data_IF_176988809584
#
_entry.id   IF_176988809584
#
_cell.length_a   1.000
_cell.length_b   1.000
_cell.length_c   1.000
_cell.angle_alpha   90.00
_cell.angle_beta   90.00
_cell.angle_gamma   90.00
#
_symmetry.space_group_name_H-M   'P 1'
#
loop_
_entity.id
_entity.type
_entity.pdbx_description
1 polymer ?
#
# COMPACT_ATOMS: atom_id res chain seq x y z
N UNK A 1 3.12 10.36 -34.47
CA UNK A 1 2.63 10.40 -33.09
C UNK A 1 2.24 8.59 -32.88
N UNK A 2 3.04 8.23 -31.73
CA UNK A 2 3.72 6.69 -31.45
C UNK A 2 2.04 6.16 -30.87
N UNK A 3 1.23 5.94 -31.81
CA UNK A 3 -0.07 4.84 -31.34
C UNK A 3 0.11 4.00 -30.37
N UNK A 4 1.06 3.30 -30.21
CA UNK A 4 1.41 2.20 -29.17
C UNK A 4 1.48 2.80 -27.94
N UNK A 5 2.29 4.01 -27.74
CA UNK A 5 2.43 4.87 -26.55
C UNK A 5 0.89 5.25 -25.99
N UNK A 6 0.42 5.51 -26.70
CA UNK A 6 -1.09 6.05 -26.63
C UNK A 6 -2.20 4.93 -26.07
N UNK A 7 -2.01 3.90 -26.79
CA UNK A 7 -2.91 2.79 -26.61
C UNK A 7 -2.59 2.31 -25.08
N UNK A 8 -1.20 1.91 -24.85
CA UNK A 8 -0.72 1.90 -24.11
C UNK A 8 -1.34 2.99 -22.39
N UNK A 9 -1.31 3.70 -22.55
CA UNK A 9 -1.48 4.77 -21.49
C UNK A 9 -3.28 4.82 -21.12
N UNK A 10 -4.29 4.22 -22.79
CA UNK A 10 -5.55 4.54 -22.55
C UNK A 10 -5.98 3.06 -21.55
N UNK A 11 -4.93 2.14 -21.89
CA UNK A 11 -5.00 0.71 -21.38
C UNK A 11 -5.23 0.83 -19.86
N UNK A 12 -3.98 1.31 -19.54
CA UNK A 12 -4.00 1.91 -17.97
C UNK A 12 -4.76 3.00 -17.08
N UNK A 13 -5.07 3.75 -18.17
CA UNK A 13 -6.47 4.83 -17.80
C UNK A 13 -7.75 3.53 -17.29
N UNK A 14 -8.08 2.91 -18.69
CA UNK A 14 -8.55 1.96 -18.63
C UNK A 14 -9.10 1.36 -17.19
N UNK A 15 -7.60 0.84 -16.50
CA UNK A 15 -7.55 -0.36 -15.50
C UNK A 15 -7.87 0.67 -13.93
N UNK A 16 -7.46 2.28 -14.60
CA UNK A 16 -7.74 2.76 -13.16
C UNK A 16 -9.21 3.11 -12.47
N UNK A 17 -9.52 3.27 -14.39
CA UNK A 17 -11.38 3.41 -14.46
C UNK A 17 -12.04 2.13 -13.65
N UNK A 18 -11.75 1.32 -13.91
CA UNK A 18 -12.42 0.05 -13.61
C UNK A 18 -12.14 -0.28 -11.82
N UNK A 19 -10.90 0.28 -11.23
CA UNK A 19 -10.61 0.00 -9.92
C UNK A 19 -11.45 0.92 -9.44
N UNK A 20 -11.30 2.19 -9.76
CA UNK A 20 -12.02 3.49 -8.66
C UNK A 20 -13.45 3.30 -8.68
N UNK A 21 -14.10 2.79 -9.72
CA UNK A 21 -15.44 2.36 -10.02
C UNK A 21 -15.89 1.17 -9.33
N UNK A 22 -14.93 0.49 -9.02
CA UNK A 22 -15.26 -0.76 -7.70
C UNK A 22 -15.24 -0.20 -6.47
N UNK A 23 -14.01 0.10 -6.18
CA UNK A 23 -14.18 0.77 -4.96
C UNK A 23 -15.36 1.71 -4.46
N UNK A 24 -15.95 2.56 -5.54
CA UNK A 24 -16.55 3.98 -5.10
C UNK A 24 -18.02 2.86 -4.87
N UNK A 25 -18.38 2.03 -5.79
CA UNK A 25 -19.48 1.41 -5.57
C UNK A 25 -19.94 0.46 -4.43
N UNK A 26 -18.28 -0.59 -3.78
CA UNK A 26 -18.28 -1.28 -2.48
C UNK A 26 -18.48 -0.40 -1.42
N UNK A 27 -17.78 1.08 -1.53
CA UNK A 27 -17.77 1.99 -0.76
C UNK A 27 -19.89 2.62 -0.36
N UNK A 28 -20.17 2.86 -1.42
CA UNK A 28 -21.82 3.46 -1.31
C UNK A 28 -21.97 2.46 -0.60
N UNK A 29 -22.17 1.12 -1.52
CA UNK A 29 -22.87 0.25 -0.64
C UNK A 29 -22.37 -0.26 0.68
N UNK A 30 -21.33 0.19 1.22
CA UNK A 30 -20.92 0.12 2.93
C UNK A 30 -21.51 1.26 3.30
N UNK A 31 -21.58 2.33 2.96
CA UNK A 31 -22.71 3.85 3.90
C UNK A 31 -23.87 2.77 3.38
N UNK A 32 -24.33 2.70 2.66
CA UNK A 32 -25.78 2.06 2.32
C UNK A 32 -26.40 1.43 4.16
N UNK A 33 -25.46 0.12 3.45
CA UNK A 33 -26.05 -1.01 5.11
C UNK A 33 -25.22 -0.79 6.52
N UNK A 34 -24.56 0.67 6.46
CA UNK A 34 -24.46 1.51 7.51
C UNK A 34 -25.74 2.17 8.07
N UNK A 35 -26.43 3.13 7.22
CA UNK A 35 -27.50 3.86 7.42
C UNK A 35 -28.78 2.65 7.24
N UNK A 36 -28.82 1.82 6.31
CA UNK A 36 -30.36 1.47 6.58
C UNK A 36 -30.04 -0.30 7.45
N UNK A 37 -29.05 -0.22 7.98
CA UNK A 37 -28.52 -1.60 8.40
C UNK A 37 -29.18 -2.99 7.73
N UNK A 38 -29.81 -2.47 6.52
CA UNK A 38 -29.82 -3.93 5.71
C UNK A 38 -28.61 -4.55 5.00
N UNK A 39 -28.42 -5.39 4.58
CA UNK A 39 -27.04 -6.32 4.22
C UNK A 39 -26.72 -6.12 2.58
N UNK A 40 -27.40 -5.13 1.51
CA UNK A 40 -27.55 -5.59 0.68
C UNK A 40 -25.80 -5.52 -0.06
N UNK A 41 -24.82 -5.07 0.57
CA UNK A 41 -23.38 -5.23 0.06
C UNK A 41 -22.90 -6.94 -0.15
N UNK A 42 -23.97 -7.51 0.67
CA UNK A 42 -23.38 -8.81 0.35
C UNK A 42 -24.21 -9.59 -1.08
N UNK A 43 -25.48 -9.01 -1.29
CA UNK A 43 -25.82 -9.64 -2.55
C UNK A 43 -25.61 -8.82 -3.50
N UNK A 44 -25.16 -7.21 -3.70
CA UNK A 44 -24.68 -6.85 -4.80
C UNK A 44 -23.45 -6.52 -5.32
N UNK A 45 -22.46 -6.59 -4.01
CA UNK A 45 -21.02 -7.13 -4.80
C UNK A 45 -20.63 -7.68 -5.65
N UNK A 46 -21.24 -9.37 -5.43
CA UNK A 46 -20.64 -10.63 -6.51
C UNK A 46 -21.37 -10.19 -7.82
N UNK A 47 -22.35 -9.62 -8.02
CA UNK A 47 -23.05 -9.28 -8.72
C UNK A 47 -22.00 -7.96 -9.64
N UNK A 48 -21.87 -7.21 -9.11
CA UNK A 48 -20.86 -6.21 -9.16
C UNK A 48 -19.65 -6.45 -9.94
N UNK A 49 -19.30 -7.53 -9.26
CA UNK A 49 -17.70 -8.26 -10.04
C UNK A 49 -17.72 -8.78 -10.72
N UNK A 50 -19.29 -9.79 -11.16
CA UNK A 50 -19.13 -10.41 -12.05
C UNK A 50 -19.40 -9.65 -13.51
N UNK A 51 -19.25 -8.19 -13.35
CA UNK A 51 -19.76 -7.59 -14.26
C UNK A 51 -18.34 -7.04 -15.05
N UNK A 52 -18.78 -7.46 -16.62
CA UNK A 52 -17.42 -7.26 -17.68
C UNK A 52 -16.46 -6.27 -17.35
N UNK A 53 -17.25 -5.20 -17.03
CA UNK A 53 -16.15 -3.94 -16.35
C UNK A 53 -15.12 -4.56 -15.14
N UNK A 54 -15.37 -4.98 -14.77
CA UNK A 54 -14.06 -5.58 -13.97
C UNK A 54 -13.22 -6.80 -14.00
N UNK A 55 -13.81 -7.59 -14.95
CA UNK A 55 -13.03 -8.54 -15.47
C UNK A 55 -11.59 -7.80 -16.75
N UNK A 56 -10.31 -7.69 -16.01
CA UNK A 56 -9.43 -7.29 -16.72
C UNK A 56 -8.82 -8.37 -17.79
N UNK A 57 -9.30 -9.40 -17.58
CA UNK A 57 -8.14 -10.77 -18.16
C UNK A 57 -8.32 -10.15 -19.67
N UNK A 58 -9.63 -9.72 -20.57
CA UNK A 58 -9.22 -9.06 -21.67
C UNK A 58 -8.11 -7.87 -21.76
N UNK A 59 -8.55 -7.43 -21.08
CA UNK A 59 -7.26 -5.65 -21.08
C UNK A 59 -5.65 -6.04 -20.75
N UNK A 60 -5.47 -7.78 -19.71
CA UNK A 60 -4.00 -7.89 -19.50
C UNK A 60 -3.77 -8.66 -20.82
N UNK A 61 -4.67 -9.23 -21.20
CA UNK A 61 -3.98 -10.49 -22.09
C UNK A 61 -3.71 -9.82 -23.81
N UNK A 62 -4.37 -7.81 -23.51
CA UNK A 62 -4.23 -7.33 -24.31
C UNK A 62 -2.67 -6.32 -24.77
N UNK A 63 -2.74 -5.91 -23.12
CA UNK A 63 -1.37 -5.24 -22.54
C UNK A 63 -0.35 -6.24 -22.63
N UNK A 64 -0.42 -7.61 -22.63
CA UNK A 64 0.66 -8.51 -22.69
C UNK A 64 0.93 -8.80 -24.28
N UNK A 65 0.07 -8.67 -25.01
CA UNK A 65 0.20 -8.28 -26.59
C UNK A 65 0.94 -7.32 -27.19
N UNK A 66 0.30 -6.22 -26.71
CA UNK A 66 1.43 -4.89 -26.66
C UNK A 66 2.97 -5.07 -26.48
N UNK A 67 2.99 -5.27 -25.35
CA UNK A 67 4.63 -5.64 -25.13
C UNK A 67 5.37 -6.83 -25.35
N UNK A 68 5.21 -7.88 -26.67
CA UNK A 68 5.32 -8.35 -27.30
C UNK A 68 5.87 -7.48 -28.73
N UNK A 69 4.61 -7.01 -29.04
CA UNK A 69 4.93 -5.76 -30.21
C UNK A 69 6.11 -4.62 -30.32
N UNK A 70 5.88 -4.18 -28.90
CA UNK A 70 6.94 -3.16 -28.34
C UNK A 70 8.35 -3.17 -28.87
N UNK A 71 9.24 -4.41 -29.03
CA UNK A 71 10.43 -4.55 -29.16
C UNK A 71 10.81 -4.65 -30.48
N UNK A 72 9.16 -5.00 -31.38
CA UNK A 72 9.29 -5.05 -33.04
C UNK A 72 9.39 -3.92 -33.79
N UNK A 73 9.05 -2.48 -32.70
CA UNK A 73 9.54 -1.50 -33.49
C UNK A 73 10.19 -0.54 -32.88
N UNK A 74 11.06 -0.11 -33.71
CA UNK A 74 12.20 0.78 -33.16
C UNK A 74 11.37 2.04 -33.19
N UNK A 75 11.26 2.29 -31.44
CA UNK A 75 11.32 3.10 -30.45
C UNK A 75 12.40 4.61 -30.49
N UNK A 76 11.55 5.51 -31.25
CA UNK A 76 11.82 7.21 -30.93
C UNK A 76 12.75 6.78 -29.53
N UNK A 77 13.83 7.55 -29.64
CA UNK A 77 14.26 7.62 -27.69
C UNK A 77 13.88 8.21 -26.79
N UNK A 78 12.76 9.67 -27.68
CA UNK A 78 11.60 10.01 -26.83
C UNK A 78 10.62 8.63 -26.19
N UNK A 79 10.30 8.21 -26.70
CA UNK A 79 9.10 7.27 -26.46
C UNK A 79 9.87 5.92 -25.47
N UNK A 80 11.15 5.51 -26.05
CA UNK A 80 12.16 4.77 -24.62
C UNK A 80 12.19 5.55 -23.29
N UNK A 81 11.93 6.98 -23.29
CA UNK A 81 12.25 7.72 -21.93
C UNK A 81 10.57 7.74 -21.13
N UNK A 82 9.71 7.92 -22.36
CA UNK A 82 7.99 7.96 -22.11
C UNK A 82 7.65 6.77 -21.59
N UNK A 83 7.81 5.70 -22.11
CA UNK A 83 7.59 4.35 -21.60
C UNK A 83 8.65 4.12 -19.86
N UNK A 84 10.05 4.44 -19.61
CA UNK A 84 10.67 4.43 -18.63
C UNK A 84 10.13 4.92 -17.76
N UNK A 85 9.27 6.40 -17.85
CA UNK A 85 8.72 7.63 -16.82
C UNK A 85 7.07 6.42 -16.55
N UNK A 86 6.50 6.45 -17.65
CA UNK A 86 5.37 4.91 -17.20
C UNK A 86 5.48 3.70 -16.41
N UNK A 87 6.58 3.17 -17.04
CA UNK A 87 7.19 2.35 -15.75
C UNK A 87 7.45 2.65 -14.33
N UNK A 88 7.91 3.61 -14.10
CA UNK A 88 8.21 4.13 -13.24
C UNK A 88 7.40 4.56 -12.25
N UNK A 89 6.13 5.23 -12.68
CA UNK A 89 4.55 5.33 -11.88
C UNK A 89 4.28 4.26 -11.60
N UNK A 90 4.01 3.38 -12.45
CA UNK A 90 3.71 1.85 -12.38
C UNK A 90 3.82 1.20 -11.19
N UNK A 91 5.00 0.79 -11.13
CA UNK A 91 5.78 0.52 -10.11
C UNK A 91 5.65 1.97 -8.82
N UNK A 92 5.36 2.53 -9.13
CA UNK A 92 5.44 3.55 -7.80
C UNK A 92 4.25 3.43 -7.08
N UNK A 93 2.98 3.18 -7.92
CA UNK A 93 1.52 3.75 -7.45
C UNK A 93 1.15 2.54 -7.00
N UNK A 94 1.78 1.00 -7.13
CA UNK A 94 1.37 -0.36 -6.77
C UNK A 94 1.36 -0.23 -5.36
N UNK A 95 2.84 0.73 -4.71
CA UNK A 95 3.46 0.56 -3.55
C UNK A 95 2.62 1.22 -2.31
N UNK A 96 2.19 1.89 -2.35
CA UNK A 96 1.20 2.62 -1.34
C UNK A 96 1.10 2.09 -0.22
N UNK A 97 0.46 1.14 0.02
CA UNK A 97 0.64 0.08 1.59
C UNK A 97 2.10 0.03 2.36
N UNK A 98 2.87 -0.30 1.22
CA UNK A 98 4.63 -1.08 1.95
C UNK A 98 4.96 0.25 2.24
N UNK A 99 4.62 1.87 2.00
CA UNK A 99 5.32 3.09 1.99
C UNK A 99 4.72 3.44 3.52
N UNK A 100 3.17 3.17 3.56
CA UNK A 100 2.72 3.55 4.72
C UNK A 100 3.07 3.06 5.83
N UNK A 101 3.03 1.81 5.59
CA UNK A 101 3.53 0.96 6.52
C UNK A 101 4.99 0.75 7.24
N UNK A 102 5.80 1.15 5.94
CA UNK A 102 7.28 1.87 6.25
C UNK A 102 7.37 2.85 7.33
N UNK A 103 6.89 3.94 7.16
CA UNK A 103 6.44 4.95 7.68
C UNK A 103 6.07 4.89 9.07
N UNK A 104 4.69 3.83 9.33
CA UNK A 104 4.31 3.54 10.72
C UNK A 104 5.83 3.36 11.60
N UNK A 105 6.23 1.95 10.86
CA UNK A 105 7.33 1.42 11.80
C UNK A 105 8.25 2.10 12.13
N UNK A 106 8.95 2.65 11.20
CA UNK A 106 9.64 4.29 11.20
C UNK A 106 9.44 4.59 12.80
N UNK A 107 8.20 5.62 12.46
CA UNK A 107 7.77 6.42 13.20
C UNK A 107 7.87 5.44 15.03
N UNK A 108 7.20 4.19 14.88
CA UNK A 108 7.07 3.80 15.98
C UNK A 108 8.47 3.34 17.12
N UNK A 109 9.49 3.27 15.91
CA UNK A 109 10.47 3.31 16.57
C UNK A 109 11.45 4.26 17.04
N UNK A 110 11.13 5.33 16.36
CA UNK A 110 11.56 6.14 16.98
C UNK A 110 11.04 7.12 18.44
N UNK A 111 9.82 6.71 18.24
CA UNK A 111 9.29 6.77 19.33
C UNK A 111 9.70 6.46 20.68
N UNK A 112 9.70 4.79 20.27
CA UNK A 112 10.36 3.72 21.25
C UNK A 112 11.62 4.31 21.82
N UNK A 113 12.40 4.82 20.87
CA UNK A 113 13.92 5.38 21.10
C UNK A 113 13.81 6.71 22.04
N UNK A 114 12.84 7.92 21.76
CA UNK A 114 12.70 8.57 22.93
C UNK A 114 12.37 8.25 24.25
N UNK A 115 11.11 7.18 24.07
CA UNK A 115 10.97 7.01 25.57
C UNK A 115 12.00 6.67 26.00
N UNK A 116 13.13 5.67 25.73
CA UNK A 116 14.11 5.17 26.68
C UNK A 116 14.96 6.47 27.16
N UNK A 117 15.08 7.32 26.17
CA UNK A 117 16.19 8.01 26.53
C UNK A 117 15.41 9.25 27.57
N UNK A 118 14.30 9.26 27.36
CA UNK A 118 13.36 9.95 28.68
C UNK A 118 13.97 9.26 29.55
N UNK A 119 13.46 7.85 29.82
CA UNK A 119 13.19 7.31 30.84
C UNK A 119 15.14 6.83 31.39
N UNK A 120 15.87 6.66 30.91
CA UNK A 120 17.29 7.23 31.15
C UNK A 120 17.69 8.03 31.49
N UNK A 121 16.87 9.91 31.36
CA UNK A 121 17.49 11.09 31.74
C UNK A 121 16.98 11.72 33.37
N UNK A 122 15.74 10.45 33.70
CA UNK A 122 15.34 10.46 34.87
C UNK A 122 16.36 10.51 36.21
N UNK A 123 16.75 11.53 36.73
CA UNK A 123 17.24 11.95 37.83
C UNK A 123 17.55 10.84 39.22
N UNK A 124 18.20 10.00 39.95
CA UNK A 124 17.29 9.15 40.74
C UNK A 124 17.13 9.67 42.46
N UNK A 125 17.76 11.30 42.14
CA UNK A 125 16.84 12.37 43.24
C UNK A 125 15.58 12.59 43.23
N UNK A 126 14.80 12.20 42.58
CA UNK A 126 13.49 12.15 42.61
C UNK A 126 12.31 11.05 43.46
N UNK A 127 11.75 12.06 44.31
CA UNK A 127 11.33 11.15 45.46
C UNK A 127 10.13 10.23 45.66
N UNK A 128 9.50 9.87 43.85
CA UNK A 128 8.47 9.37 42.97
C UNK A 128 9.28 8.50 42.89
N UNK A 129 10.25 8.05 42.60
CA UNK A 129 11.14 6.94 41.80
C UNK A 129 11.50 6.00 42.86
N UNK A 130 10.26 4.82 41.84
CA UNK A 130 10.51 3.23 42.30
C UNK A 130 11.00 2.42 40.74
N UNK A 131 12.52 1.70 41.90
CA UNK A 131 13.01 1.34 41.07
C UNK A 131 12.54 -0.04 40.63
N UNK A 132 11.35 -0.78 41.40
CA UNK A 132 10.86 -1.68 41.01
C UNK A 132 10.21 -1.44 39.53
N UNK A 133 8.97 -0.47 39.64
CA UNK A 133 8.17 0.20 38.96
C UNK A 133 9.08 0.28 37.14
N UNK A 134 10.52 0.83 37.65
CA UNK A 134 11.14 1.02 36.92
C UNK A 134 11.91 0.55 35.83
N UNK A 135 12.21 -0.67 36.53
CA UNK A 135 12.77 -1.99 35.88
C UNK A 135 11.87 -2.83 35.50
N UNK A 136 10.60 -2.72 35.49
CA UNK A 136 9.24 -3.27 34.97
C UNK A 136 9.05 -2.68 33.71
N UNK A 137 9.17 -1.65 33.42
CA UNK A 137 9.02 -0.36 32.45
C UNK A 137 9.68 -0.59 31.69
N UNK A 138 10.69 -1.11 31.62
CA UNK A 138 12.55 -1.25 30.63
C UNK A 138 12.27 -2.52 30.60
N UNK A 139 11.90 -3.52 31.39
CA UNK A 139 11.45 -4.93 30.57
C UNK A 139 10.44 -5.18 29.52
N UNK A 140 9.36 -4.41 29.45
CA UNK A 140 8.20 -4.55 28.45
C UNK A 140 8.54 -3.21 27.75
N UNK A 141 9.42 -2.48 28.08
CA UNK A 141 9.71 -1.37 26.46
C UNK A 141 10.74 -2.36 25.81
N UNK A 142 11.27 -3.00 26.20
CA UNK A 142 12.27 -3.94 26.03
C UNK A 142 11.58 -5.00 24.72
N UNK A 143 10.52 -5.83 25.73
CA UNK A 143 9.38 -6.71 24.61
C UNK A 143 9.29 -6.04 23.89
N UNK A 144 8.35 -5.16 23.75
CA UNK A 144 7.53 -4.58 22.83
C UNK A 144 8.75 -3.75 21.71
N UNK A 145 10.34 -3.65 21.68
CA UNK A 145 10.84 -2.98 20.88
C UNK A 145 11.08 -4.12 20.24
N UNK A 146 11.86 -5.31 20.90
CA UNK A 146 12.14 -6.37 20.03
C UNK A 146 10.56 -7.58 19.00
N UNK A 147 9.41 -7.34 19.86
CA UNK A 147 8.06 -7.62 18.91
C UNK A 147 8.38 -6.73 17.40
N UNK A 148 8.75 -4.80 18.02
CA UNK A 148 8.39 -4.28 16.52
C UNK A 148 9.50 -4.83 15.45
N UNK A 149 10.59 -5.05 16.04
CA UNK A 149 11.86 -5.42 15.56
C UNK A 149 11.51 -6.55 14.41
N UNK A 150 11.03 -7.83 15.34
CA UNK A 150 10.67 -9.07 14.65
C UNK A 150 10.07 -9.03 13.49
N UNK A 151 8.47 -8.13 13.68
CA UNK A 151 7.83 -7.94 13.12
C UNK A 151 8.46 -7.26 11.66
N UNK A 152 9.32 -6.19 11.74
CA UNK A 152 9.89 -5.61 10.49
C UNK A 152 10.82 -6.62 9.91
N UNK A 153 11.79 -7.39 10.82
CA UNK A 153 12.62 -8.49 10.01
C UNK A 153 11.83 -9.09 8.98
N UNK A 154 10.44 -10.20 9.65
CA UNK A 154 9.84 -10.22 9.05
C UNK A 154 9.27 -9.96 7.73
N UNK A 155 8.89 -9.08 7.79
CA UNK A 155 8.29 -8.14 6.51
C UNK A 155 9.46 -7.98 5.77
N UNK A 156 10.84 -7.67 6.16
CA UNK A 156 11.68 -7.97 4.99
C UNK A 156 12.28 -9.22 4.24
N UNK A 157 12.22 -10.27 4.74
CA UNK A 157 12.35 -11.85 4.49
C UNK A 157 11.21 -12.32 3.40
N UNK A 158 10.20 -11.53 3.56
CA UNK A 158 8.59 -11.94 2.78
C UNK A 158 8.98 -11.36 1.34
N UNK A 159 9.99 -10.71 0.90
CA UNK A 159 10.34 -9.73 0.20
C UNK A 159 11.23 -10.57 -0.77
#
# INVERSE_FOLDING_TARGET
ENAIANLTERIDLLRSYSRLNHLAVAKILKKHDKVTRIGLSQVLMPEVSSQPFYDLGRLDALDKRLQRVVPCTNPSEGDQQFLKRLRYFREHMGGGHSKLLRGFYVGVSVMLMIDLIVLICIPHTNPNFDEAAFFASLTAFRFVFMCSLALWSAGWAMK
#
